data_IF_624521260278
#
_entry.id   IF_624521260278
#
_cell.length_a   1.000
_cell.length_b   1.000
_cell.length_c   1.000
_cell.angle_alpha   90.00
_cell.angle_beta   90.00
_cell.angle_gamma   90.00
#
_symmetry.space_group_name_H-M   'P 1'
#
loop_
_entity.id
_entity.type
_entity.pdbx_description
1 polymer ?
#
# COMPACT_ATOMS: atom_id res chain seq x y z
N UNK A 1 8.70 -25.82 -11.83
CA UNK A 1 7.67 -24.83 -10.76
C UNK A 1 8.53 -23.22 -10.94
N UNK A 2 8.58 -22.64 -11.98
CA UNK A 2 9.56 -21.67 -12.40
C UNK A 2 8.72 -20.44 -12.66
N UNK A 3 8.08 -19.90 -11.56
CA UNK A 3 7.11 -18.86 -11.90
C UNK A 3 7.70 -17.76 -11.21
N UNK A 4 9.20 -17.55 -10.85
CA UNK A 4 10.07 -15.96 -9.95
C UNK A 4 10.68 -15.41 -10.85
N UNK A 5 11.04 -16.28 -12.28
CA UNK A 5 12.12 -15.17 -13.05
C UNK A 5 11.14 -14.19 -13.85
N UNK A 6 9.97 -13.70 -13.79
CA UNK A 6 9.05 -12.98 -14.69
C UNK A 6 8.80 -12.06 -14.14
N UNK A 7 9.04 -11.65 -12.52
CA UNK A 7 8.68 -10.48 -12.00
C UNK A 7 10.22 -9.80 -11.59
N UNK A 8 11.30 -10.04 -11.99
CA UNK A 8 12.69 -9.42 -11.85
C UNK A 8 13.10 -8.73 -13.13
N UNK A 9 12.29 -9.25 -14.05
CA UNK A 9 12.83 -8.82 -15.65
C UNK A 9 11.94 -8.09 -16.55
N UNK A 10 10.63 -7.48 -16.48
CA UNK A 10 9.39 -6.93 -16.16
C UNK A 10 9.82 -5.51 -15.63
N UNK A 11 10.01 -4.59 -16.22
CA UNK A 11 9.59 -3.38 -15.42
C UNK A 11 8.31 -3.30 -15.39
N UNK A 12 8.20 -2.35 -13.76
CA UNK A 12 6.66 -2.35 -13.29
C UNK A 12 5.77 -1.47 -13.97
N UNK A 13 4.82 -1.91 -14.78
CA UNK A 13 4.19 -0.77 -15.39
C UNK A 13 3.04 -0.51 -14.49
N UNK A 14 2.82 1.08 -14.72
CA UNK A 14 1.88 2.08 -13.54
C UNK A 14 0.97 1.17 -13.66
N UNK A 15 0.18 0.64 -14.51
CA UNK A 15 -1.23 -0.09 -14.61
C UNK A 15 -1.15 -1.25 -13.09
N UNK A 16 -0.05 -1.78 -13.30
CA UNK A 16 0.18 -2.87 -12.23
C UNK A 16 0.19 -2.43 -11.12
N UNK A 17 1.37 -1.35 -10.91
CA UNK A 17 1.51 -0.56 -9.64
C UNK A 17 -0.13 0.04 -9.11
N UNK A 18 -0.91 0.70 -9.64
CA UNK A 18 -1.83 1.37 -9.59
C UNK A 18 -3.05 -0.18 -9.19
N UNK A 19 -2.73 -1.25 -9.59
CA UNK A 19 -3.68 -2.31 -9.41
C UNK A 19 -3.40 -3.12 -8.03
N UNK A 20 -2.07 -3.13 -7.81
CA UNK A 20 -1.45 -3.36 -6.22
C UNK A 20 -1.91 -2.41 -5.41
N UNK A 21 -1.80 -1.53 -5.48
CA UNK A 21 -1.22 0.20 -4.61
C UNK A 21 -3.46 -0.69 -4.25
N UNK A 22 -3.98 -0.29 -4.88
CA UNK A 22 -5.93 -0.42 -4.80
C UNK A 22 -5.58 -1.44 -4.31
N UNK A 23 -5.39 -3.01 -4.32
CA UNK A 23 -5.54 -4.36 -4.02
C UNK A 23 -4.67 -4.13 -2.26
N UNK A 24 -3.87 -3.62 -2.03
CA UNK A 24 -3.42 -3.32 -0.82
C UNK A 24 -3.94 -2.27 0.06
N UNK A 25 -4.12 -1.18 -0.43
CA UNK A 25 -5.42 -0.19 0.38
C UNK A 25 -6.74 -1.44 0.86
N UNK A 26 -7.15 -2.64 0.14
CA UNK A 26 -8.84 -3.09 0.04
C UNK A 26 -8.20 -3.79 1.09
N UNK A 27 -6.91 -4.18 1.07
CA UNK A 27 -6.93 -5.12 2.07
C UNK A 27 -6.51 -4.84 3.64
N UNK A 28 -5.62 -3.81 3.51
CA UNK A 28 -5.52 -2.83 4.70
C UNK A 28 -6.94 -2.44 5.37
N UNK A 29 -8.05 -1.63 4.91
CA UNK A 29 -8.84 -1.71 4.87
C UNK A 29 -10.30 -2.28 5.80
N UNK A 30 -10.30 -3.64 4.63
CA UNK A 30 -10.69 -4.82 5.58
C UNK A 30 -10.40 -5.15 6.49
N UNK A 31 -8.89 -5.79 7.06
CA UNK A 31 -8.19 -5.83 8.08
C UNK A 31 -8.80 -4.93 9.10
N UNK A 32 -8.56 -3.59 9.46
CA UNK A 32 -9.02 -2.54 9.91
C UNK A 32 -10.33 -2.52 10.22
N UNK A 33 -11.27 -2.91 9.83
CA UNK A 33 -12.96 -3.03 10.32
C UNK A 33 -12.74 -4.66 10.55
N UNK A 34 -12.11 -5.67 10.08
CA UNK A 34 -12.31 -6.65 11.21
C UNK A 34 -12.02 -6.27 12.82
N UNK A 35 -10.43 -5.78 12.71
CA UNK A 35 -10.10 -5.64 13.93
C UNK A 35 -10.86 -4.54 14.45
N UNK A 36 -11.31 -3.58 14.13
CA UNK A 36 -12.49 -2.40 15.26
C UNK A 36 -13.65 -3.00 15.41
N UNK A 37 -14.23 -4.45 14.79
CA UNK A 37 -15.17 -5.33 14.65
C UNK A 37 -14.84 -6.19 16.15
N UNK A 38 -13.36 -6.86 16.32
CA UNK A 38 -13.17 -7.40 17.30
C UNK A 38 -12.83 -6.61 18.22
N UNK A 39 -12.38 -5.36 17.96
CA UNK A 39 -12.44 -4.73 19.34
C UNK A 39 -13.49 -4.14 20.37
N UNK A 40 -14.63 -4.40 19.83
CA UNK A 40 -16.20 -4.27 20.08
C UNK A 40 -16.61 -5.63 20.98
N UNK A 41 -16.13 -6.75 20.45
CA UNK A 41 -16.25 -8.09 20.91
C UNK A 41 -15.38 -8.29 21.74
N UNK A 42 -14.16 -8.03 21.83
CA UNK A 42 -13.06 -8.27 22.95
C UNK A 42 -12.29 -7.18 22.88
N UNK A 43 -12.36 -6.47 23.31
CA UNK A 43 -11.48 -4.81 23.78
C UNK A 43 -10.09 -5.05 24.66
N UNK A 44 -9.91 -5.87 25.65
CA UNK A 44 -8.56 -6.55 26.14
C UNK A 44 -7.39 -7.27 24.84
N UNK A 45 -8.28 -8.08 24.24
CA UNK A 45 -6.92 -8.78 23.22
C UNK A 45 -6.93 -7.81 22.28
N UNK A 46 -8.06 -6.76 21.57
CA UNK A 46 -8.33 -6.02 20.68
C UNK A 46 -6.82 -4.97 21.11
N UNK A 47 -6.83 -4.53 22.03
CA UNK A 47 -6.23 -3.70 22.52
C UNK A 47 -4.62 -3.99 22.56
N UNK A 48 -4.35 -5.55 23.08
CA UNK A 48 -2.81 -5.76 23.45
C UNK A 48 -2.92 -5.95 21.78
N UNK A 49 -3.43 -6.22 20.30
CA UNK A 49 -2.57 -5.98 19.09
C UNK A 49 -2.17 -4.50 18.87
N UNK A 50 -3.43 -3.93 19.47
CA UNK A 50 -3.10 -2.16 18.75
C UNK A 50 -1.52 -2.04 18.25
N UNK A 51 -0.40 -2.10 18.92
CA UNK A 51 1.16 -1.63 18.84
C UNK A 51 1.26 -2.29 17.21
N UNK A 52 0.56 -3.52 16.91
CA UNK A 52 1.13 -4.32 15.65
C UNK A 52 0.14 -3.97 14.65
N UNK A 53 -1.15 -4.03 14.96
CA UNK A 53 -1.91 -3.82 13.65
C UNK A 53 -2.55 -2.55 12.86
N UNK A 54 -2.08 -1.47 13.99
CA UNK A 54 -2.19 -0.20 13.91
C UNK A 54 -0.93 -0.01 12.68
N UNK A 55 -0.03 -0.20 12.96
CA UNK A 55 1.08 0.29 12.06
C UNK A 55 1.05 -0.56 11.01
N UNK A 56 0.56 -1.66 11.08
CA UNK A 56 0.33 -2.32 10.28
C UNK A 56 -0.48 -2.22 8.76
N UNK A 57 -2.06 -1.83 9.49
CA UNK A 57 -3.04 -0.74 8.70
C UNK A 57 -2.20 0.39 8.68
N UNK A 58 -1.62 0.96 9.13
CA UNK A 58 -1.24 2.99 8.12
C UNK A 58 -0.39 2.64 7.36
N UNK A 59 0.54 1.64 7.15
CA UNK A 59 1.72 1.31 6.44
C UNK A 59 1.28 0.59 5.18
N UNK A 60 0.22 0.18 5.38
CA UNK A 60 -0.43 -1.24 4.35
C UNK A 60 -1.42 0.61 3.12
N UNK A 61 -2.15 1.30 4.10
CA UNK A 61 -2.69 2.29 3.50
C UNK A 61 -2.09 3.24 2.36
N UNK A 62 -0.73 3.96 3.28
CA UNK A 62 0.18 4.27 2.81
C UNK A 62 1.03 3.71 1.66
N UNK A 63 1.52 2.66 1.93
CA UNK A 63 2.09 1.92 0.23
C UNK A 63 1.49 1.51 -0.91
N UNK A 64 -0.40 1.51 -0.25
CA UNK A 64 -1.36 1.55 -1.46
C UNK A 64 -1.58 2.92 -1.87
N UNK A 65 -1.42 4.14 -1.19
CA UNK A 65 -1.70 5.41 -1.89
C UNK A 65 -0.65 5.64 -2.50
N UNK A 66 1.04 5.64 -2.02
CA UNK A 66 2.00 5.80 -2.74
C UNK A 66 2.05 4.71 -4.34
N UNK A 67 1.48 3.76 -4.23
CA UNK A 67 1.59 2.72 -5.34
C UNK A 67 0.81 3.25 -6.23
N UNK A 68 -0.63 3.97 -5.84
CA UNK A 68 -1.49 4.17 -6.35
C UNK A 68 -1.54 5.59 -6.92
N UNK A 69 -1.40 6.53 -6.12
CA UNK A 69 -1.13 8.30 -6.79
C UNK A 69 0.09 8.68 -7.04
N UNK A 70 1.21 7.99 -6.98
CA UNK A 70 2.46 8.24 -7.65
C UNK A 70 2.74 7.99 -8.80
N UNK A 71 2.34 8.92 -9.69
CA UNK A 71 3.52 8.64 -11.25
C UNK A 71 4.55 8.53 -10.84
N UNK A 72 5.77 7.00 -10.96
CA UNK A 72 6.56 7.15 -10.58
C UNK A 72 7.27 6.88 -12.12
N UNK A 73 7.24 7.16 -13.16
CA UNK A 73 7.47 7.28 -14.29
C UNK A 73 7.52 8.93 -15.02
N UNK A 74 6.92 9.53 -14.47
CA UNK A 74 7.05 11.27 -15.10
C UNK A 74 8.23 11.75 -13.71
N UNK A 75 9.02 12.07 -14.36
CA UNK A 75 10.55 12.46 -13.70
C UNK A 75 9.97 13.50 -13.11
N UNK A 76 9.92 13.50 -12.16
CA UNK A 76 9.67 14.92 -10.98
C UNK A 76 9.85 16.31 -11.82
N UNK A 77 8.86 17.06 -11.66
CA UNK A 77 8.79 18.21 -12.51
C UNK A 77 10.48 19.31 -12.06
N UNK A 78 11.70 18.90 -12.63
CA UNK A 78 12.65 19.64 -12.83
C UNK A 78 12.75 19.91 -14.51
N UNK A 79 12.20 21.07 -14.75
CA UNK A 79 12.36 21.85 -15.92
C UNK A 79 13.49 22.90 -16.31
N UNK A 80 13.92 22.15 -16.80
CA UNK A 80 15.60 22.61 -16.67
C UNK A 80 15.44 24.04 -17.75
N UNK A 81 14.51 24.05 -18.53
CA UNK A 81 13.89 25.43 -19.24
C UNK A 81 13.33 26.71 -18.62
N UNK A 82 12.70 26.34 -17.04
CA UNK A 82 12.15 27.35 -16.22
C UNK A 82 13.43 28.42 -15.55
N UNK A 83 14.52 28.16 -15.99
CA UNK A 83 15.49 29.36 -15.29
C UNK A 83 15.96 30.44 -16.59
N UNK A 84 15.34 29.84 -18.14
CA UNK A 84 15.75 30.98 -19.10
C UNK A 84 14.96 32.05 -19.09
#
# INVERSE_FOLDING_TARGET
>A
MDVLPDLATRPMTLERSRWLGRGLMAASALAAAWWLRHLVRSPLTALLLAPLLLPAAALGIWAGITLNAMDWDDPADFDPGAEA
#
